data_IF_658167699003
#
_entry.id   IF_658167699003
#
_cell.length_a   1.000
_cell.length_b   1.000
_cell.length_c   1.000
_cell.angle_alpha   90.00
_cell.angle_beta   90.00
_cell.angle_gamma   90.00
#
_symmetry.space_group_name_H-M   'P 1'
#
loop_
_entity.id
_entity.type
_entity.pdbx_description
1 polymer ?
#
# COMPACT_ATOMS: atom_id res chain seq x y z
N UNK A 1 -13.86 11.65 2.31
CA UNK A 1 -12.63 10.50 2.96
C UNK A 1 -11.43 11.05 3.20
N UNK A 2 -10.91 10.17 4.62
CA UNK A 2 -9.64 10.57 4.45
C UNK A 2 -9.05 9.07 4.71
N UNK A 3 -7.83 9.40 3.99
CA UNK A 3 -7.23 7.65 3.21
C UNK A 3 -5.62 7.56 3.95
N UNK A 4 -4.69 7.32 4.44
CA UNK A 4 -3.22 6.76 4.77
C UNK A 4 -2.35 5.79 3.95
N UNK A 5 -1.63 6.07 3.61
CA UNK A 5 -0.68 5.07 2.70
C UNK A 5 0.94 4.89 3.46
N UNK A 6 0.61 3.76 4.52
CA UNK A 6 1.92 3.54 5.22
C UNK A 6 2.64 2.65 4.25
N UNK A 7 4.40 2.90 4.22
CA UNK A 7 5.12 2.20 3.66
C UNK A 7 6.53 2.46 4.40
N UNK A 8 7.04 0.78 4.07
CA UNK A 8 8.57 0.89 4.17
C UNK A 8 9.25 1.10 2.94
N UNK A 9 10.50 1.95 3.24
CA UNK A 9 11.02 2.65 2.15
C UNK A 9 13.05 2.81 2.57
N UNK A 10 14.05 2.18 2.18
CA UNK A 10 15.17 1.96 2.13
C UNK A 10 15.94 2.89 1.36
N UNK A 11 15.17 2.83 0.12
CA UNK A 11 16.07 3.44 -0.66
C UNK A 11 15.22 4.98 -1.77
N UNK A 12 13.78 4.69 -1.31
CA UNK A 12 13.06 5.92 -1.81
C UNK A 12 12.07 5.15 -2.52
N UNK A 13 11.74 4.08 -3.42
CA UNK A 13 11.16 3.61 -4.24
C UNK A 13 10.04 3.50 -3.99
N UNK A 14 9.81 2.43 -2.82
CA UNK A 14 8.53 2.51 -2.20
C UNK A 14 8.06 3.28 -1.56
N UNK A 15 8.36 4.46 -0.78
CA UNK A 15 8.33 6.42 -0.83
C UNK A 15 7.53 6.83 -2.04
N UNK A 16 8.47 6.47 -3.22
CA UNK A 16 7.79 7.36 -4.16
C UNK A 16 6.43 6.83 -5.02
N UNK A 17 6.23 5.45 -4.80
CA UNK A 17 4.82 4.75 -5.08
C UNK A 17 3.60 4.65 -4.19
N UNK A 18 4.37 4.99 -3.06
CA UNK A 18 2.94 5.85 -1.72
C UNK A 18 2.78 7.39 -2.15
N UNK A 19 3.85 8.01 -2.53
CA UNK A 19 3.34 9.63 -3.20
C UNK A 19 2.51 9.43 -4.34
N UNK A 20 2.86 8.33 -5.05
CA UNK A 20 1.74 8.40 -6.70
C UNK A 20 0.39 8.50 -5.84
N UNK A 21 0.29 7.01 -5.22
CA UNK A 21 -0.92 7.10 -5.15
C UNK A 21 -1.86 7.44 -4.37
N UNK A 22 -1.03 8.85 -3.36
CA UNK A 22 -1.57 9.44 -3.06
C UNK A 22 -1.59 10.96 -3.84
N UNK A 23 -1.21 11.27 -4.77
CA UNK A 23 -1.53 11.75 -5.75
C UNK A 23 -2.43 11.82 -6.67
N UNK A 24 -3.20 10.02 -6.66
CA UNK A 24 -4.42 9.57 -7.09
C UNK A 24 -5.71 9.95 -6.50
N UNK A 25 -5.09 9.56 -5.02
CA UNK A 25 -6.12 9.89 -4.25
C UNK A 25 -7.02 11.13 -4.23
N UNK A 26 -5.90 12.08 -4.05
CA UNK A 26 -6.24 13.71 -4.05
C UNK A 26 -6.92 14.18 -5.55
N UNK A 27 -6.67 13.41 -6.25
CA UNK A 27 -7.13 13.88 -7.65
C UNK A 27 -8.99 13.65 -7.48
N UNK A 28 -9.23 12.53 -6.15
CA UNK A 28 -10.78 12.57 -6.14
C UNK A 28 -11.62 13.29 -5.22
N UNK A 29 -12.43 14.11 -5.65
CA UNK A 29 -13.61 15.13 -4.96
C UNK A 29 -13.63 14.45 -3.89
N UNK A 30 -13.51 15.18 -2.54
CA UNK A 30 -13.58 14.92 -1.10
C UNK A 30 -13.16 13.80 -0.35
N UNK A 31 -11.75 13.34 -1.01
CA UNK A 31 -10.82 12.87 -0.54
C UNK A 31 -9.73 13.61 0.23
N UNK A 32 -8.76 12.75 1.02
CA UNK A 32 -7.63 13.61 1.81
C UNK A 32 -7.17 12.64 2.00
N UNK A 33 -5.80 12.32 1.74
CA UNK A 33 -4.75 11.31 1.26
C UNK A 33 -3.30 12.11 2.17
N UNK A 34 -2.62 10.95 2.60
CA UNK A 34 -1.54 11.22 3.04
C UNK A 34 -0.46 9.77 2.85
N UNK A 35 0.40 10.17 2.64
CA UNK A 35 1.77 9.43 2.90
C UNK A 35 2.52 9.15 3.70
N UNK A 36 2.83 7.92 4.92
CA UNK A 36 3.69 7.83 5.90
C UNK A 36 4.96 7.21 5.64
N UNK A 37 5.61 7.56 6.18
CA UNK A 37 6.90 5.88 6.77
C UNK A 37 6.81 5.49 7.85
N UNK A 38 6.53 4.17 8.11
CA UNK A 38 5.90 3.36 9.11
C UNK A 38 6.37 3.65 10.46
N UNK A 39 8.01 4.30 10.30
CA UNK A 39 8.81 5.18 11.09
C UNK A 39 8.81 6.36 11.91
N UNK A 40 7.57 7.09 10.93
CA UNK A 40 6.65 8.33 11.11
C UNK A 40 5.40 8.57 11.12
N UNK A 41 4.77 7.69 10.99
CA UNK A 41 3.50 7.40 11.41
C UNK A 41 2.85 8.26 12.25
N UNK A 42 1.89 8.94 11.52
CA UNK A 42 0.73 9.74 12.19
C UNK A 42 -0.34 9.14 12.80
N UNK A 43 -0.29 8.10 13.99
CA UNK A 43 -1.45 7.28 14.05
C UNK A 43 -2.64 8.08 14.73
N UNK A 44 -2.85 9.51 15.07
CA UNK A 44 -3.76 9.73 14.80
C UNK A 44 -5.07 9.93 13.59
N UNK A 45 -3.61 10.40 12.82
CA UNK A 45 -4.36 10.44 11.39
C UNK A 45 -5.00 8.77 10.82
N UNK A 46 -4.23 8.21 11.06
CA UNK A 46 -4.08 6.82 10.49
C UNK A 46 -5.95 6.42 11.51
N UNK A 47 -6.03 6.40 12.18
CA UNK A 47 -7.22 6.02 13.05
C UNK A 47 -8.65 7.36 12.68
N UNK A 48 -8.58 7.99 12.44
CA UNK A 48 -9.25 9.01 11.71
C UNK A 48 -9.56 8.54 9.97
N UNK A 49 -9.06 8.08 9.25
CA UNK A 49 -8.62 7.41 7.68
C UNK A 49 -9.94 6.03 7.47
N UNK A 50 -10.59 6.50 6.42
CA UNK A 50 -11.45 5.22 6.36
C UNK A 50 -10.78 4.12 5.39
N UNK A 51 -9.59 4.39 4.89
CA UNK A 51 -9.01 3.81 3.86
C UNK A 51 -7.41 3.89 4.86
N UNK A 52 -6.69 2.58 4.37
CA UNK A 52 -5.45 2.73 4.74
C UNK A 52 -4.58 1.54 3.93
N UNK A 53 -3.48 1.75 3.20
CA UNK A 53 -2.75 1.30 2.28
C UNK A 53 -1.22 0.61 2.73
N UNK A 54 -1.04 -0.31 2.35
CA UNK A 54 0.28 -1.00 2.89
C UNK A 54 1.72 -1.11 1.99
N UNK A 55 2.21 -0.52 1.68
CA UNK A 55 3.90 -0.60 0.67
C UNK A 55 5.05 -0.74 1.49
N UNK A 56 5.06 -2.13 0.85
CA UNK A 56 6.09 -2.73 1.22
C UNK A 56 7.61 -2.53 -0.04
N UNK A 57 9.00 -2.70 0.37
CA UNK A 57 10.16 -3.16 -0.53
C UNK A 57 10.39 -4.96 -0.30
N UNK A 58 10.39 -5.52 -1.18
CA UNK A 58 10.32 -6.99 -1.57
C UNK A 58 12.03 -7.04 -1.20
N UNK A 59 11.93 -8.21 0.21
CA UNK A 59 13.31 -8.81 0.42
C UNK A 59 13.05 -10.29 0.89
N UNK A 60 13.93 -11.09 -0.43
CA UNK A 60 14.08 -12.60 0.06
C UNK A 60 12.79 -13.08 -0.39
N UNK A 61 12.03 -12.88 -1.76
CA UNK A 61 10.36 -12.90 -1.77
C UNK A 61 9.23 -12.65 -0.82
N UNK A 62 9.71 -11.62 -0.13
CA UNK A 62 9.17 -11.44 1.06
C UNK A 62 8.40 -10.41 1.34
N UNK A 63 7.30 -9.58 2.07
CA UNK A 63 7.28 -8.10 2.53
C UNK A 63 8.63 -7.97 3.62
N UNK A 64 9.08 -6.90 3.44
CA UNK A 64 10.14 -6.53 4.37
C UNK A 64 9.95 -6.69 6.26
N UNK A 65 10.96 -7.26 6.77
CA UNK A 65 10.94 -7.60 7.99
C UNK A 65 10.36 -6.25 9.01
N UNK A 66 10.66 -5.29 8.94
CA UNK A 66 9.90 -3.79 9.16
C UNK A 66 8.70 -3.54 9.11
N UNK A 67 8.07 -3.97 7.83
CA UNK A 67 6.36 -4.10 7.46
C UNK A 67 5.72 -4.68 8.42
N UNK A 68 6.42 -6.25 8.33
CA UNK A 68 6.10 -7.48 9.04
C UNK A 68 6.10 -6.73 10.54
N UNK A 69 6.65 -6.28 11.46
CA UNK A 69 7.00 -6.00 12.69
C UNK A 69 6.21 -4.84 12.59
N UNK A 70 5.79 -4.01 12.07
CA UNK A 70 4.83 -2.65 12.12
C UNK A 70 3.30 -3.29 12.07
N UNK A 71 2.98 -4.09 11.35
CA UNK A 71 1.59 -4.44 10.97
C UNK A 71 1.95 -5.85 12.50
N UNK A 72 2.10 -6.46 13.09
CA UNK A 72 2.14 -7.44 13.86
C UNK A 72 2.45 -6.95 15.99
N UNK A 73 2.49 -5.48 15.61
CA UNK A 73 3.26 -4.46 16.99
C UNK A 73 1.60 -3.31 16.77
N UNK A 74 2.26 -2.27 16.58
CA UNK A 74 1.67 -1.16 15.83
C UNK A 74 0.30 -0.95 15.79
N UNK A 75 -0.16 -1.28 14.26
CA UNK A 75 -1.52 -2.11 13.94
C UNK A 75 -2.42 -2.20 15.16
N UNK A 76 -2.37 -3.19 15.89
CA UNK A 76 -3.35 -3.65 16.43
C UNK A 76 -3.97 -2.55 18.05
N UNK A 77 -3.29 -1.52 17.55
CA UNK A 77 -3.98 -0.32 18.75
C UNK A 77 -4.36 1.11 17.86
N UNK A 78 -4.42 0.90 16.48
CA UNK A 78 -5.34 1.49 15.36
C UNK A 78 -6.43 1.52 15.49
N UNK A 79 -7.18 0.61 15.39
CA UNK A 79 -8.33 0.60 15.24
C UNK A 79 -8.87 0.36 13.66
N UNK A 80 -8.12 -0.45 13.53
CA UNK A 80 -7.78 -0.70 11.97
C UNK A 80 -9.32 -1.63 11.12
N UNK A 81 -10.04 -2.36 12.10
CA UNK A 81 -10.64 -3.21 11.83
C UNK A 81 -12.07 -2.65 11.18
N UNK A 82 -12.79 -2.76 10.16
CA UNK A 82 -13.87 -2.45 9.47
C UNK A 82 -13.46 -1.62 8.38
N UNK A 83 -11.94 -0.82 8.62
CA UNK A 83 -11.42 -0.37 7.40
C UNK A 83 -11.32 -0.73 6.31
N UNK A 84 -11.46 0.23 5.20
CA UNK A 84 -10.90 -0.64 3.95
C UNK A 84 -9.10 -0.82 3.57
N UNK A 85 -8.97 -1.83 3.28
CA UNK A 85 -7.42 -1.72 3.13
C UNK A 85 -7.29 -2.52 2.14
N UNK A 86 -6.19 -2.00 1.28
CA UNK A 86 -5.41 -2.29 0.48
C UNK A 86 -3.36 -2.64 0.89
N UNK A 87 -2.52 -3.09 -0.80
CA UNK A 87 -1.34 -3.77 -0.65
C UNK A 87 -0.64 -3.35 -1.51
N UNK A 88 0.48 -2.32 -1.99
CA UNK A 88 1.45 -2.60 -3.13
C UNK A 88 2.99 -2.90 -2.56
N UNK A 89 3.87 -2.85 -3.71
CA UNK A 89 5.10 -3.06 -3.40
C UNK A 89 6.39 -3.02 -4.85
N UNK A 90 7.28 -3.02 -3.96
CA UNK A 90 8.42 -2.74 -4.77
C UNK A 90 9.55 -3.86 -5.10
N UNK A 91 10.28 -4.38 -6.28
CA UNK A 91 10.60 -5.25 -6.05
C UNK A 91 11.60 -4.74 -7.23
N UNK A 92 12.88 -5.95 -7.35
CA UNK A 92 14.52 -5.26 -8.09
C UNK A 92 14.07 -6.06 -9.50
N UNK A 93 13.44 -7.27 -9.33
CA UNK A 93 13.07 -8.24 -10.05
C UNK A 93 11.78 -8.83 -10.13
N UNK A 94 11.51 -9.34 -11.65
CA UNK A 94 10.37 -9.70 -12.10
C UNK A 94 9.64 -10.53 -11.68
N UNK A 95 10.66 -12.10 -11.42
CA UNK A 95 10.12 -13.16 -10.77
C UNK A 95 11.23 -12.69 -8.91
N UNK A 96 10.78 -11.60 -8.40
CA UNK A 96 11.50 -11.66 -7.26
C UNK A 96 9.91 -11.36 -5.77
N UNK A 97 8.86 -11.54 -6.44
CA UNK A 97 7.98 -11.88 -4.82
C UNK A 97 6.77 -10.79 -4.99
N UNK A 98 7.07 -10.23 -5.59
CA UNK A 98 6.41 -8.97 -5.49
C UNK A 98 4.66 -8.84 -5.33
N UNK A 99 4.03 -9.77 -5.92
CA UNK A 99 2.63 -10.45 -5.32
C UNK A 99 2.48 -11.41 -4.03
N UNK A 100 3.51 -11.97 -3.45
CA UNK A 100 3.98 -12.55 -2.61
C UNK A 100 4.10 -11.54 -1.45
N UNK A 101 4.69 -10.37 -1.50
CA UNK A 101 4.85 -9.29 -0.22
C UNK A 101 3.42 -8.91 -0.04
N UNK A 102 2.79 -8.77 -1.57
CA UNK A 102 1.46 -8.25 -1.15
C UNK A 102 0.31 -9.05 -0.58
N UNK A 103 0.24 -10.26 -1.10
CA UNK A 103 -0.32 -11.36 -0.21
C UNK A 103 0.00 -11.43 1.38
N UNK A 104 1.26 -11.65 2.07
CA UNK A 104 1.36 -11.41 2.88
C UNK A 104 0.53 -10.13 4.17
N UNK A 105 1.00 -9.17 3.23
CA UNK A 105 0.37 -7.94 3.86
C UNK A 105 -1.16 -8.06 4.11
N UNK A 106 -2.01 -8.50 2.54
CA UNK A 106 -3.29 -8.51 2.41
C UNK A 106 -3.59 -9.88 3.78
N UNK A 107 -3.12 -10.69 4.18
CA UNK A 107 -3.22 -11.40 4.75
C UNK A 107 -3.04 -11.34 6.30
N UNK A 108 -2.38 -10.36 6.53
CA UNK A 108 -2.41 -9.47 7.89
C UNK A 108 -3.73 -8.16 8.12
N UNK A 109 -3.97 -7.74 6.81
CA UNK A 109 -5.27 -7.06 6.94
C UNK A 109 -6.15 -7.46 7.72
N UNK A 110 -6.74 -8.67 6.50
CA UNK A 110 -7.91 -9.75 6.94
C UNK A 110 -7.83 -10.06 8.73
N UNK A 111 -6.88 -10.30 9.03
CA UNK A 111 -6.86 -11.14 10.72
C UNK A 111 -7.21 -9.40 11.60
N UNK A 112 -6.49 -8.25 11.19
CA UNK A 112 -6.66 -7.26 11.58
C UNK A 112 -8.01 -7.01 11.38
N UNK A 113 -9.47 -7.32 10.75
CA UNK A 113 -10.42 -7.51 10.23
C UNK A 113 -10.99 -6.14 9.25
N UNK A 114 -9.60 -5.49 8.35
CA UNK A 114 -10.11 -4.69 7.72
C UNK A 114 -10.64 -5.55 6.28
N UNK A 115 -11.33 -4.52 5.61
CA UNK A 115 -11.86 -5.00 4.19
C UNK A 115 -11.05 -5.16 2.94
N UNK A 116 -10.01 -5.67 2.84
CA UNK A 116 -9.59 -6.12 1.28
C UNK A 116 -9.40 -5.74 0.37
N UNK A 117 -9.15 -4.63 -0.70
CA UNK A 117 -9.19 -4.55 -1.66
C UNK A 117 -8.30 -4.50 -2.45
N UNK A 118 -8.26 -4.94 -3.60
CA UNK A 118 -7.03 -4.90 -4.37
C UNK A 118 -6.73 -3.94 -5.59
N UNK A 119 -7.74 -2.69 -5.95
CA UNK A 119 -7.93 -2.00 -7.20
C UNK A 119 -8.93 -2.62 -8.10
N UNK A 120 -9.24 -4.20 -8.01
CA UNK A 120 -10.16 -4.93 -8.86
C UNK A 120 -9.52 -5.08 -10.26
N UNK A 121 -9.87 -5.93 -10.91
CA UNK A 121 -10.09 -6.87 -12.10
C UNK A 121 -10.99 -6.33 -13.20
N UNK A 122 -12.26 -5.84 -12.58
CA UNK A 122 -13.48 -5.39 -13.15
C UNK A 122 -13.33 -4.05 -13.74
N UNK A 123 -12.76 -3.40 -13.56
CA UNK A 123 -13.02 -1.67 -13.63
C UNK A 123 -12.06 -1.35 -15.30
N UNK A 124 -11.42 -2.59 -15.84
CA UNK A 124 -10.41 -2.77 -16.94
C UNK A 124 -9.14 -2.21 -17.19
N UNK A 125 -8.97 -1.74 -17.93
CA UNK A 125 -7.06 -1.36 -17.80
C UNK A 125 -7.00 -0.41 -17.01
N UNK A 126 -5.96 0.49 -16.23
CA UNK A 126 -4.77 -1.53 -16.11
C UNK A 126 -5.92 -2.43 -14.85
N UNK A 127 -5.72 -3.39 -15.50
CA UNK A 127 -6.10 -4.56 -14.79
C UNK A 127 -5.23 -4.74 -13.38
N UNK A 128 -5.72 -4.86 -12.09
CA UNK A 128 -4.87 -4.39 -10.76
C UNK A 128 -5.72 -6.27 -10.20
N UNK A 129 -5.25 -6.99 -9.59
CA UNK A 129 -5.46 -8.43 -9.69
C UNK A 129 -4.75 -8.41 -7.85
N UNK A 130 -4.18 -8.15 -7.48
CA UNK A 130 -3.98 -8.22 -5.71
C UNK A 130 -3.17 -6.95 -5.23
N UNK A 131 -3.04 -5.80 -6.19
CA UNK A 131 -2.13 -4.30 -6.05
C UNK A 131 -1.59 -4.48 -6.84
N UNK A 132 -0.57 -3.11 -7.19
CA UNK A 132 0.37 -2.80 -7.81
C UNK A 132 1.34 -3.24 -7.23
N UNK A 133 2.53 -4.39 -7.96
CA UNK A 133 3.86 -3.66 -8.06
C UNK A 133 4.85 -3.13 -9.19
N UNK A 134 5.67 -2.44 -8.63
CA UNK A 134 6.82 -1.66 -9.24
C UNK A 134 8.06 -2.40 -9.60
N UNK A 135 8.63 -2.44 -10.61
CA UNK A 135 10.08 -2.92 -10.33
C UNK A 135 10.97 -1.55 -10.35
N UNK A 136 12.10 -1.49 -9.07
CA UNK A 136 13.15 -0.31 -9.67
C UNK A 136 13.50 -0.20 -10.90
N UNK A 137 14.19 -0.56 -11.70
CA UNK A 137 14.63 -0.02 -12.81
C UNK A 137 13.35 0.42 -13.68
N UNK A 138 12.53 0.08 -13.50
CA UNK A 138 11.25 0.86 -14.14
C UNK A 138 10.16 1.21 -13.84
N UNK A 139 10.21 2.36 -12.54
CA UNK A 139 9.60 2.96 -11.49
C UNK A 139 8.32 3.46 -12.32
N UNK A 140 9.23 4.62 -12.99
CA UNK A 140 7.97 5.47 -13.93
C UNK A 140 7.57 4.80 -15.06
N UNK A 141 7.39 3.82 -15.23
CA UNK A 141 6.60 2.77 -16.82
C UNK A 141 5.23 2.32 -15.48
N UNK A 142 5.41 2.71 -14.13
CA UNK A 142 4.53 2.46 -13.57
C UNK A 142 4.04 3.33 -12.61
N UNK A 143 3.85 4.38 -12.69
CA UNK A 143 3.09 5.65 -12.24
C UNK A 143 1.88 5.57 -12.47
N UNK A 144 1.50 5.55 -13.39
CA UNK A 144 -0.19 5.54 -14.24
C UNK A 144 -0.78 4.26 -13.27
N UNK A 145 -0.04 2.92 -12.73
CA UNK A 145 -0.94 2.56 -12.74
C UNK A 145 -1.18 2.30 -11.30
N UNK A 146 0.25 2.90 -10.31
CA UNK A 146 -0.33 3.52 -9.00
C UNK A 146 -0.94 4.35 -8.99
N UNK A 147 -1.32 5.27 -9.55
CA UNK A 147 -2.14 6.49 -9.52
C UNK A 147 -3.72 6.23 -9.74
N UNK A 148 -3.90 4.87 -10.79
CA UNK A 148 -5.22 4.36 -10.90
C UNK A 148 -5.79 3.65 -9.90
N UNK A 149 -4.85 2.63 -9.52
CA UNK A 149 -4.45 2.34 -7.60
C UNK A 149 -5.59 2.95 -6.76
N UNK A 150 -4.98 4.39 -6.62
CA UNK A 150 -5.09 5.69 -5.61
C UNK A 150 -6.37 5.82 -6.01
N UNK A 151 -7.28 6.27 -7.43
CA UNK A 151 -8.27 6.93 -7.80
C UNK A 151 -9.18 5.90 -7.73
N UNK A 152 -9.04 4.27 -7.39
CA UNK A 152 -10.17 3.24 -7.17
C UNK A 152 -10.64 3.10 -6.04
#
# INVERSE_FOLDING_TARGET
MKASILYHSKTGNTKKMAEVIAEGMLSVEGVAAKAFSITEADHEYIKESSCVLFGTPIYLASMSGAMKNWLEGPAFTLGLGGKLGGAFSTADYLHGGGDIGIMHILNHLMVLGMLTYSGGGSFGNPVIHLGPVALRKRLSDCEDVFRIYGQR
#
